data_IF_265762034578
#
_entry.id   IF_265762034578
#
_cell.length_a   1.000
_cell.length_b   1.000
_cell.length_c   1.000
_cell.angle_alpha   90.00
_cell.angle_beta   90.00
_cell.angle_gamma   90.00
#
_symmetry.space_group_name_H-M   'P 1'
#
loop_
_entity.id
_entity.type
_entity.pdbx_description
1 polymer ?
#
# COMPACT_ATOMS: atom_id res chain seq x y z
N UNK A 1 12.58 -0.51 -5.31
CA UNK A 1 11.19 0.67 -5.82
C UNK A 1 10.20 -0.40 -6.78
N UNK A 2 10.65 -0.27 -8.09
CA UNK A 2 10.11 -0.99 -9.62
C UNK A 2 9.64 -2.35 -9.35
N UNK A 3 10.47 -3.18 -8.68
CA UNK A 3 9.91 -4.43 -8.13
C UNK A 3 8.58 -4.65 -8.03
N UNK A 4 8.33 -3.81 -7.21
CA UNK A 4 6.95 -3.79 -5.67
C UNK A 4 5.66 -3.26 -6.86
N UNK A 5 6.13 -2.30 -7.19
CA UNK A 5 5.02 -1.88 -8.37
C UNK A 5 4.63 -2.89 -9.38
N UNK A 6 5.41 -3.61 -10.02
CA UNK A 6 5.45 -4.48 -10.94
C UNK A 6 4.60 -5.56 -10.16
N UNK A 7 4.71 -6.04 -8.51
CA UNK A 7 4.24 -7.41 -8.58
C UNK A 7 2.75 -6.54 -7.91
N UNK A 8 2.35 -5.44 -7.74
CA UNK A 8 1.40 -4.89 -7.52
C UNK A 8 0.26 -4.60 -8.39
N UNK A 9 1.19 -4.64 -9.96
CA UNK A 9 0.52 -4.83 -11.08
C UNK A 9 -0.19 -6.36 -11.30
N UNK A 10 0.70 -7.17 -11.39
CA UNK A 10 1.34 -8.60 -12.13
C UNK A 10 -0.07 -9.68 -10.62
N UNK A 11 -0.16 -9.26 -9.83
CA UNK A 11 -1.26 -10.26 -8.85
C UNK A 11 -2.51 -9.89 -9.10
N UNK A 12 -3.17 -8.29 -9.33
CA UNK A 12 -4.18 -7.86 -9.59
C UNK A 12 -4.95 -8.99 -10.89
N UNK A 13 -3.46 -8.43 -12.34
CA UNK A 13 -3.94 -9.28 -13.45
C UNK A 13 -3.72 -10.33 -13.58
N UNK A 14 -3.30 -11.17 -12.64
CA UNK A 14 -2.89 -12.69 -12.99
C UNK A 14 -4.45 -13.12 -12.28
N UNK A 15 -5.04 -12.66 -11.08
CA UNK A 15 -6.20 -12.74 -10.09
C UNK A 15 -7.20 -12.98 -11.65
N UNK A 16 -7.25 -11.55 -12.19
CA UNK A 16 -8.25 -11.31 -13.25
C UNK A 16 -8.17 -12.34 -14.24
N UNK A 17 -6.87 -13.04 -14.93
CA UNK A 17 -7.10 -14.29 -15.63
C UNK A 17 -7.74 -15.07 -15.50
N UNK A 18 -7.42 -15.35 -14.00
CA UNK A 18 -8.00 -16.71 -13.24
C UNK A 18 -9.74 -16.67 -13.52
N UNK A 19 -10.37 -15.55 -12.90
CA UNK A 19 -11.66 -15.11 -12.98
C UNK A 19 -12.45 -14.75 -14.06
N UNK A 20 -11.54 -14.57 -15.11
CA UNK A 20 -11.83 -13.60 -16.65
C UNK A 20 -12.98 -12.56 -16.67
N UNK A 21 -12.91 -12.11 -15.10
CA UNK A 21 -13.98 -11.12 -14.89
C UNK A 21 -12.93 -9.76 -14.77
N UNK A 22 -13.44 -8.58 -15.33
CA UNK A 22 -13.07 -7.01 -15.21
C UNK A 22 -13.62 -6.54 -14.08
N UNK A 23 -14.85 -6.93 -13.12
CA UNK A 23 -15.36 -6.50 -11.49
C UNK A 23 -14.05 -7.27 -10.84
N UNK A 24 -13.87 -8.40 -11.13
CA UNK A 24 -12.90 -9.40 -10.10
C UNK A 24 -11.72 -8.31 -10.42
N UNK A 25 -11.05 -7.97 -11.46
CA UNK A 25 -9.96 -7.31 -11.71
C UNK A 25 -9.85 -6.10 -10.77
N UNK A 26 -10.71 -5.00 -10.73
CA UNK A 26 -11.17 -3.66 -10.15
C UNK A 26 -11.12 -3.72 -8.45
N UNK A 27 -12.39 -5.02 -8.32
CA UNK A 27 -12.42 -5.05 -6.77
C UNK A 27 -11.20 -5.39 -6.09
N UNK A 28 -10.58 -6.64 -6.64
CA UNK A 28 -9.48 -7.03 -5.80
C UNK A 28 -8.21 -6.39 -5.83
N UNK A 29 -7.76 -5.57 -7.28
CA UNK A 29 -6.79 -4.36 -7.27
C UNK A 29 -7.38 -2.86 -6.28
N UNK A 30 -8.45 -2.55 -6.03
CA UNK A 30 -9.01 -1.99 -5.08
C UNK A 30 -8.67 -2.14 -3.43
N UNK A 31 -9.33 -3.26 -2.99
CA UNK A 31 -9.30 -3.98 -1.80
C UNK A 31 -7.56 -4.00 -1.47
N UNK A 32 -6.62 -4.85 -2.49
CA UNK A 32 -5.56 -5.13 -2.09
C UNK A 32 -4.98 -3.57 -1.83
N UNK A 33 -4.91 -2.61 -3.01
CA UNK A 33 -4.53 -1.61 -2.36
C UNK A 33 -4.45 -0.74 -1.64
N UNK A 34 -6.23 -0.81 -0.81
CA UNK A 34 -6.13 -0.21 0.14
C UNK A 34 -5.64 -1.14 1.32
N UNK A 35 -5.63 -2.41 1.64
CA UNK A 35 -5.03 -3.10 2.54
C UNK A 35 -3.44 -2.49 2.68
N UNK A 36 -2.93 -2.82 1.38
CA UNK A 36 -1.60 -2.56 1.28
C UNK A 36 -1.02 -1.56 1.85
N UNK A 37 -2.11 0.08 1.15
CA UNK A 37 -1.55 1.48 2.42
C UNK A 37 -2.17 1.57 3.95
N UNK A 38 -2.88 1.12 4.00
CA UNK A 38 -2.84 0.97 5.87
C UNK A 38 -2.11 0.04 6.17
N UNK A 39 -1.78 -1.18 5.85
CA UNK A 39 -0.34 -1.71 6.53
C UNK A 39 0.57 -0.77 6.13
N UNK A 40 0.85 0.15 5.27
CA UNK A 40 1.99 1.12 5.15
C UNK A 40 2.04 2.39 6.09
N UNK A 41 0.67 2.48 6.76
CA UNK A 41 0.40 3.61 7.56
C UNK A 41 0.49 3.24 9.07
N UNK A 42 0.52 1.90 9.17
CA UNK A 42 0.24 1.17 10.55
C UNK A 42 1.99 0.99 10.74
N UNK A 43 2.48 0.52 10.10
CA UNK A 43 3.99 0.15 9.77
C UNK A 43 4.65 1.48 10.13
N UNK A 44 4.69 2.78 9.48
CA UNK A 44 5.07 4.21 9.76
C UNK A 44 4.93 4.75 10.89
N UNK A 45 3.87 4.44 11.97
CA UNK A 45 3.13 5.02 13.15
C UNK A 45 1.80 5.82 13.29
N UNK A 46 1.90 5.99 11.72
CA UNK A 46 1.00 7.46 11.29
C UNK A 46 -0.53 7.02 11.36
N UNK A 47 -0.53 5.85 11.26
CA UNK A 47 -2.29 5.48 11.56
C UNK A 47 -2.41 4.74 12.98
N UNK A 48 -2.18 5.17 13.87
CA UNK A 48 -2.56 4.66 14.98
C UNK A 48 -1.74 5.47 16.65
N UNK A 49 -1.16 6.29 15.99
CA UNK A 49 -0.26 7.00 17.12
C UNK A 49 -0.74 8.55 17.09
N UNK A 50 -1.13 9.29 18.17
CA UNK A 50 -0.97 10.70 18.19
C UNK A 50 0.56 11.29 17.36
N UNK A 51 0.29 12.75 17.25
CA UNK A 51 1.10 13.29 16.88
C UNK A 51 2.53 13.52 17.67
N UNK A 52 2.29 13.71 19.11
CA UNK A 52 2.99 14.04 20.39
C UNK A 52 3.77 12.80 20.52
N UNK A 53 2.90 11.75 20.36
CA UNK A 53 3.55 9.98 20.35
C UNK A 53 4.71 9.75 19.58
N UNK A 54 4.53 10.02 17.85
CA UNK A 54 5.55 9.81 17.15
C UNK A 54 6.43 10.84 17.12
N UNK A 55 6.55 12.17 17.92
CA UNK A 55 7.46 12.86 17.81
C UNK A 55 8.32 12.11 18.89
N UNK A 56 8.12 12.15 19.83
CA UNK A 56 8.32 11.30 21.50
C UNK A 56 9.22 10.37 20.61
N UNK A 57 8.81 9.44 20.14
CA UNK A 57 9.18 8.09 19.46
C UNK A 57 10.47 8.16 18.60
N UNK A 58 9.96 9.17 17.88
CA UNK A 58 11.01 9.25 16.85
C UNK A 58 12.48 9.92 17.57
N UNK A 59 12.64 10.97 18.75
CA UNK A 59 13.08 11.21 19.61
C UNK A 59 13.98 9.64 20.24
N UNK A 60 13.34 8.78 20.89
CA UNK A 60 13.91 7.55 21.15
C UNK A 60 14.32 6.54 20.48
N UNK A 61 14.14 6.56 19.24
CA UNK A 61 14.38 5.29 18.53
C UNK A 61 15.63 5.15 17.62
N UNK A 62 16.79 4.83 17.57
CA UNK A 62 17.49 4.55 16.47
C UNK A 62 17.40 5.01 15.31
N UNK A 63 18.45 5.83 14.83
CA UNK A 63 17.88 6.00 12.98
C UNK A 63 17.79 4.66 12.05
N UNK A 64 18.94 3.67 12.43
CA UNK A 64 18.72 2.84 11.53
C UNK A 64 17.07 2.00 11.92
N UNK A 65 16.87 1.42 12.85
CA UNK A 65 15.18 1.61 12.82
C UNK A 65 14.38 1.89 12.15
N UNK A 66 14.43 3.31 12.48
CA UNK A 66 13.12 4.70 11.78
C UNK A 66 13.27 4.21 10.02
N UNK A 67 14.86 3.92 9.42
CA UNK A 67 15.32 3.71 8.21
C UNK A 67 14.24 2.79 7.99
N UNK A 68 14.65 1.49 8.26
CA UNK A 68 14.07 0.43 8.01
C UNK A 68 12.45 0.29 7.94
N UNK A 69 11.83 0.68 9.26
CA UNK A 69 10.45 0.98 8.85
C UNK A 69 9.90 1.78 7.92
N UNK A 70 10.63 3.01 7.53
CA UNK A 70 10.50 3.85 6.41
C UNK A 70 10.50 2.87 4.62
N UNK A 71 11.25 2.29 4.99
CA UNK A 71 11.68 0.85 3.88
C UNK A 71 10.76 0.20 3.56
N UNK A 72 10.42 -0.35 4.57
CA UNK A 72 8.90 -1.43 4.82
C UNK A 72 8.07 -0.42 4.16
N UNK A 73 7.36 0.57 4.89
CA UNK A 73 6.00 1.52 4.82
C UNK A 73 6.15 1.74 3.18
N UNK A 74 7.47 1.79 2.79
CA UNK A 74 7.43 2.22 1.31
C UNK A 74 7.09 1.04 0.56
N UNK A 75 7.82 0.03 0.49
CA UNK A 75 7.32 -1.15 -0.48
C UNK A 75 6.23 -1.51 -0.48
N UNK A 76 5.22 -1.18 0.97
CA UNK A 76 4.06 -1.48 1.03
C UNK A 76 3.24 -0.49 0.30
N UNK A 77 3.07 0.81 0.36
CA UNK A 77 2.64 1.99 -0.67
C UNK A 77 3.22 1.80 -1.60
N UNK A 78 4.39 1.49 -2.58
CA UNK A 78 4.29 1.04 -3.94
C UNK A 78 3.77 -0.19 -4.13
N UNK A 79 3.62 -1.46 -3.31
CA UNK A 79 2.78 -2.24 -3.62
C UNK A 79 1.26 -2.29 -3.99
N UNK A 80 0.40 -1.44 -3.13
CA UNK A 80 -0.71 -1.25 -3.19
C UNK A 80 -0.92 0.00 -3.96
N UNK A 81 0.32 1.18 -4.23
CA UNK A 81 -0.37 2.02 -5.16
C UNK A 81 -1.10 1.61 -6.72
N UNK A 82 -0.68 0.66 -7.66
CA UNK A 82 -1.28 0.42 -8.93
C UNK A 82 -2.94 0.16 -8.82
N UNK A 83 -3.01 -0.61 -7.33
CA UNK A 83 -4.82 -1.05 -7.42
C UNK A 83 -5.23 0.16 -6.63
N UNK A 84 -5.01 1.02 -5.68
CA UNK A 84 -5.55 2.20 -5.53
C UNK A 84 -5.66 3.10 -6.97
N UNK A 85 -4.83 3.06 -7.76
CA UNK A 85 -4.86 4.15 -8.94
C UNK A 85 -6.05 3.49 -9.95
N UNK A 86 -6.07 2.22 -10.07
CA UNK A 86 -7.48 1.59 -11.00
C UNK A 86 -8.50 1.79 -10.49
N UNK A 87 -8.84 1.31 -8.93
CA UNK A 87 -9.83 1.56 -8.62
C UNK A 87 -10.35 3.01 -8.37
N UNK A 88 -9.63 4.55 -8.02
CA UNK A 88 -9.91 6.03 -8.37
C UNK A 88 -10.37 6.15 -9.75
N UNK A 89 -9.58 5.15 -10.50
CA UNK A 89 -9.32 5.52 -12.16
C UNK A 89 -10.79 5.06 -12.15
N UNK A 90 -11.20 4.00 -11.78
CA UNK A 90 -12.73 3.36 -12.02
C UNK A 90 -13.88 3.98 -11.48
N UNK A 91 -13.51 4.66 -10.10
CA UNK A 91 -14.67 5.54 -9.35
C UNK A 91 -14.86 6.47 -10.31
N UNK A 92 -14.35 7.46 -10.74
CA UNK A 92 -14.24 8.68 -11.89
C UNK A 92 -14.98 8.24 -12.80
N UNK A 93 -14.81 7.36 -13.61
CA UNK A 93 -15.23 6.67 -14.74
C UNK A 93 -16.97 6.19 -14.68
N UNK A 94 -17.65 5.77 -13.77
CA UNK A 94 -18.61 5.24 -13.65
C UNK A 94 -19.62 6.84 -13.38
#
# INVERSE_FOLDING_TARGET
MKIYLLIGIAIPLFIALLFRSMDALINYSFYMGLAFWLISGLINGGAAGSGDRIRAHYHATPNADRAERSKWAGKFFYLGLPGMVIGIIYLFKG
#
